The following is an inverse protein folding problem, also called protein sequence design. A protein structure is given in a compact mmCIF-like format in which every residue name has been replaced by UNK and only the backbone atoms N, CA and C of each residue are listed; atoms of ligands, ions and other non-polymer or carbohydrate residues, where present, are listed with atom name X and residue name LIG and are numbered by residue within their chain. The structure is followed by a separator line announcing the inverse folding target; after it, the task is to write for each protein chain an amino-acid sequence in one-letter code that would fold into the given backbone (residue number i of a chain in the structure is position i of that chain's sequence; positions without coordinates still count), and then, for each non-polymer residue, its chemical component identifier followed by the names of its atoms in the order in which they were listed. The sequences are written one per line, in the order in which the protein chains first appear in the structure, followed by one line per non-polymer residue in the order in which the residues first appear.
data_IF_815543980094
#
_entry.id   IF_815543980094
#
_cell.length_a   1.000
_cell.length_b   1.000
_cell.length_c   1.000
_cell.angle_alpha   90.00
_cell.angle_beta   90.00
_cell.angle_gamma   90.00
#
_symmetry.space_group_name_H-M   'P 1'
#
loop_
_entity.id
_entity.type
_entity.pdbx_description
1 polymer ?
#
# COMPACT_ATOMS: atom_id res chain seq x y z
N UNK A 1 -12.32 17.71 12.64
CA UNK A 1 -11.01 16.50 12.47
C UNK A 1 -11.23 15.44 13.26
N UNK A 2 -10.93 14.39 12.63
CA UNK A 2 -11.30 13.07 13.58
C UNK A 2 -10.00 12.56 13.74
N UNK A 3 -9.61 12.11 14.83
CA UNK A 3 -8.52 11.00 14.71
C UNK A 3 -8.82 9.72 14.01
N UNK A 4 -8.20 9.82 13.30
CA UNK A 4 -7.98 8.27 12.73
C UNK A 4 -6.61 7.64 12.98
N UNK A 5 -5.94 7.28 13.75
CA UNK A 5 -5.20 6.29 14.14
C UNK A 5 -4.97 5.06 15.47
N UNK A 6 -5.26 4.02 14.87
CA UNK A 6 -5.32 2.88 16.17
C UNK A 6 -4.77 1.91 15.22
N UNK A 7 -3.28 1.97 14.64
CA UNK A 7 -2.80 0.40 14.51
C UNK A 7 -1.34 0.98 14.91
N UNK A 8 -1.34 1.05 16.39
CA UNK A 8 0.30 0.76 16.68
C UNK A 8 -0.21 -0.12 18.49
N UNK A 9 -0.74 -0.93 18.87
CA UNK A 9 -0.52 -1.76 19.74
C UNK A 9 -0.40 -3.57 19.86
N UNK A 10 0.77 -3.85 19.33
CA UNK A 10 1.47 -5.27 19.81
C UNK A 10 2.69 -5.40 19.49
N UNK A 11 3.53 -4.31 20.35
CA UNK A 11 5.37 -4.24 20.99
C UNK A 11 4.99 -4.82 21.89
N UNK A 12 4.68 -6.43 22.02
CA UNK A 12 4.97 -7.43 23.49
C UNK A 12 6.27 -7.70 23.15
N UNK A 13 7.25 -7.46 23.94
CA UNK A 13 8.26 -8.42 23.47
C UNK A 13 8.38 -10.05 24.73
N UNK A 14 8.15 -10.90 23.86
CA UNK A 14 8.10 -12.45 24.45
C UNK A 14 9.12 -12.61 23.49
N UNK A 15 10.46 -13.13 24.56
CA UNK A 15 11.36 -13.64 24.21
C UNK A 15 10.93 -15.45 24.35
N UNK A 16 10.73 -16.27 23.78
CA UNK A 16 10.79 -17.65 23.16
C UNK A 16 11.84 -18.28 23.04
N UNK A 17 12.39 -18.67 24.10
CA UNK A 17 13.48 -20.01 23.73
C UNK A 17 13.17 -21.24 23.31
N UNK A 18 13.30 -21.68 22.34
CA UNK A 18 12.77 -23.22 21.74
C UNK A 18 14.50 -24.14 21.65
N UNK A 19 14.20 -24.73 21.84
CA UNK A 19 15.37 -25.77 22.77
C UNK A 19 14.86 -26.72 20.79
N UNK A 20 16.31 -26.68 19.72
CA UNK A 20 16.28 -27.51 18.85
C UNK A 20 16.54 -28.79 19.04
N UNK A 21 15.46 -29.51 18.61
CA UNK A 21 14.93 -31.07 18.17
C UNK A 21 15.64 -31.68 17.11
N UNK A 22 16.57 -32.07 16.58
CA UNK A 22 17.48 -32.70 15.01
C UNK A 22 16.17 -33.67 14.72
N UNK A 23 15.87 -33.53 13.72
CA UNK A 23 15.13 -34.64 13.02
C UNK A 23 16.18 -35.02 11.68
N UNK A 24 16.37 -36.00 11.05
CA UNK A 24 16.78 -36.28 9.65
C UNK A 24 15.91 -36.45 8.46
N UNK A 25 16.14 -35.76 7.81
CA UNK A 25 15.40 -35.57 5.98
C UNK A 25 15.80 -36.95 5.76
N UNK A 26 14.91 -37.64 4.67
CA UNK A 26 14.79 -38.72 4.05
C UNK A 26 14.17 -37.98 2.33
N UNK A 27 15.27 -38.07 1.64
CA UNK A 27 15.16 -37.52 0.25
C UNK A 27 13.94 -38.10 -0.46
N UNK A 28 12.83 -37.63 -1.31
CA UNK A 28 12.44 -37.32 -2.67
C UNK A 28 12.40 -36.33 -3.36
N UNK A 29 13.23 -36.38 -4.12
CA UNK A 29 12.97 -35.10 -4.96
C UNK A 29 12.30 -35.93 -6.63
N UNK A 30 11.60 -34.60 -6.61
CA UNK A 30 11.05 -34.02 -8.11
C UNK A 30 11.39 -32.95 -8.54
N UNK A 31 11.68 -32.64 -9.51
CA UNK A 31 12.53 -31.64 -9.84
C UNK A 31 12.07 -31.26 -11.24
N UNK A 32 10.65 -30.14 -11.40
CA UNK A 32 10.15 -29.86 -12.50
C UNK A 32 11.19 -28.20 -12.52
N UNK A 33 11.71 -28.56 -13.53
CA UNK A 33 12.34 -27.53 -14.61
C UNK A 33 11.44 -26.53 -15.33
N UNK A 34 11.24 -25.71 -15.13
CA UNK A 34 10.44 -24.77 -16.06
C UNK A 34 11.63 -23.93 -16.48
N UNK A 35 11.61 -24.49 -17.95
CA UNK A 35 12.58 -23.53 -18.75
C UNK A 35 11.73 -22.04 -19.14
N UNK A 36 11.90 -20.97 -18.82
CA UNK A 36 11.77 -19.26 -19.33
C UNK A 36 12.45 -19.03 -20.80
N UNK A 37 11.46 -18.57 -21.02
CA UNK A 37 12.52 -17.99 -22.57
C UNK A 37 12.73 -16.84 -21.83
N UNK A 38 14.06 -16.77 -22.00
CA UNK A 38 15.15 -15.02 -21.87
C UNK A 38 14.37 -14.43 -23.09
N UNK A 39 13.67 -13.86 -22.94
CA UNK A 39 13.30 -12.91 -23.96
C UNK A 39 14.31 -11.34 -23.27
N UNK A 40 15.21 -11.36 -23.63
CA UNK A 40 16.04 -10.23 -23.71
C UNK A 40 15.72 -8.76 -24.20
N UNK A 41 14.93 -8.08 -23.47
CA UNK A 41 14.79 -6.95 -23.65
C UNK A 41 16.55 -5.68 -23.28
N UNK A 42 17.25 -5.56 -24.37
CA UNK A 42 18.24 -4.90 -24.07
C UNK A 42 17.95 -3.61 -23.56
N UNK A 43 18.40 -3.37 -22.34
CA UNK A 43 18.56 -2.03 -21.34
C UNK A 43 19.19 -1.16 -22.08
N UNK A 44 18.88 -0.15 -22.41
CA UNK A 44 19.42 1.31 -23.08
C UNK A 44 19.72 1.34 -21.74
N UNK A 45 21.23 1.56 -22.10
CA UNK A 45 22.47 2.49 -21.37
C UNK A 45 21.68 3.95 -20.65
N UNK A 46 20.93 4.08 -20.33
CA UNK A 46 20.30 5.24 -19.64
C UNK A 46 20.57 5.80 -17.99
N UNK A 47 21.18 6.84 -17.66
CA UNK A 47 21.34 6.82 -16.23
C UNK A 47 20.29 6.05 -15.13
N UNK A 48 20.31 5.90 -14.03
CA UNK A 48 19.38 5.41 -13.32
C UNK A 48 18.14 6.65 -13.26
N UNK A 49 17.55 6.72 -13.25
CA UNK A 49 15.98 7.34 -13.78
C UNK A 49 16.11 8.61 -12.16
N UNK A 50 16.40 10.06 -12.10
CA UNK A 50 16.28 10.85 -11.07
C UNK A 50 15.32 10.54 -10.17
N UNK A 51 15.39 9.80 -8.85
CA UNK A 51 14.61 10.52 -8.07
C UNK A 51 13.26 11.24 -8.06
N UNK A 52 11.91 11.12 -7.88
CA UNK A 52 11.30 12.32 -8.15
C UNK A 52 11.22 12.64 -6.41
N UNK A 53 11.13 13.71 -5.81
CA UNK A 53 11.15 14.32 -4.49
C UNK A 53 9.60 14.87 -4.55
N UNK A 54 8.14 14.78 -3.45
CA UNK A 54 7.50 14.95 -2.94
C UNK A 54 7.36 15.53 -1.63
N UNK A 55 5.77 15.90 -1.15
CA UNK A 55 5.29 16.17 0.11
C UNK A 55 4.02 15.70 -0.20
N UNK A 56 3.95 15.03 1.05
CA UNK A 56 2.11 14.52 1.30
C UNK A 56 1.67 16.12 1.61
N UNK A 57 0.14 15.76 1.17
CA UNK A 57 -1.19 16.64 1.72
C UNK A 57 -0.28 18.13 0.91
N UNK A 58 0.26 17.97 -0.02
CA UNK A 58 0.76 19.61 -0.65
C UNK A 58 0.28 20.35 -0.74
N UNK A 59 0.11 21.69 -0.58
CA UNK A 59 -0.57 22.97 -0.33
C UNK A 59 -0.66 23.39 -1.55
N UNK A 60 -1.07 24.19 -1.98
CA UNK A 60 -1.10 25.03 -3.62
C UNK A 60 -0.77 26.07 -3.20
N UNK A 61 -0.28 26.84 -1.75
CA UNK A 61 -0.22 28.30 -1.53
C UNK A 61 1.37 27.93 -1.74
N UNK A 62 2.15 26.80 -1.29
CA UNK A 62 3.56 26.20 -1.09
C UNK A 62 4.02 25.91 -2.14
N UNK A 63 3.60 25.74 -3.32
CA UNK A 63 3.99 24.53 -4.43
C UNK A 63 4.99 25.49 -5.96
N UNK A 64 4.88 26.66 -5.84
CA UNK A 64 5.96 27.53 -6.20
C UNK A 64 7.58 27.50 -5.91
N UNK A 65 7.25 27.55 -4.61
CA UNK A 65 9.04 27.60 -3.84
C UNK A 65 8.86 26.13 -3.38
N UNK A 66 8.18 25.33 -3.19
CA UNK A 66 8.24 23.78 -3.06
C UNK A 66 9.20 23.59 -4.86
N UNK A 67 8.69 23.98 -5.96
CA UNK A 67 9.23 23.58 -6.94
C UNK A 67 10.45 24.17 -7.10
N UNK A 68 10.93 25.67 -6.74
CA UNK A 68 11.92 26.28 -7.26
C UNK A 68 12.95 25.37 -6.21
N UNK A 69 13.09 24.97 -5.19
CA UNK A 69 14.03 24.77 -4.31
C UNK A 69 14.13 22.76 -4.63
N UNK A 70 13.62 22.33 -5.98
CA UNK A 70 13.42 20.97 -6.30
C UNK A 70 12.74 19.67 -5.64
N UNK A 71 11.65 20.06 -5.08
CA UNK A 71 10.22 19.53 -4.68
C UNK A 71 9.35 19.39 -6.18
N UNK A 72 9.54 18.42 -6.73
CA UNK A 72 9.67 18.31 -7.94
C UNK A 72 7.66 17.06 -8.25
N UNK A 73 7.37 16.83 -7.81
CA UNK A 73 6.17 16.13 -7.16
C UNK A 73 5.01 16.54 -5.90
N UNK A 74 3.75 16.61 -6.36
CA UNK A 74 2.69 17.05 -5.65
C UNK A 74 1.55 15.36 -5.30
N UNK A 75 1.07 15.60 -4.31
CA UNK A 75 0.23 14.89 -3.69
C UNK A 75 -1.43 15.90 -3.72
N UNK A 76 -1.89 15.28 -4.88
CA UNK A 76 -3.46 15.52 -4.53
C UNK A 76 -4.40 15.02 -4.66
N UNK A 77 -5.08 14.75 -3.27
CA UNK A 77 -6.51 14.19 -3.46
C UNK A 77 -7.60 14.50 -3.21
N UNK A 78 -8.60 13.75 -3.80
CA UNK A 78 -10.15 14.07 -4.08
C UNK A 78 -10.36 13.31 -2.56
N UNK A 79 -11.70 13.97 -1.76
CA UNK A 79 -12.23 13.66 -0.88
C UNK A 79 -13.68 12.98 -1.71
N UNK A 80 -13.86 11.81 -1.53
CA UNK A 80 -15.13 11.13 -1.97
C UNK A 80 -16.26 11.98 -1.35
N UNK A 81 -16.59 12.06 -0.10
CA UNK A 81 -17.69 12.48 0.71
C UNK A 81 -17.53 13.81 0.67
N UNK A 82 -16.82 14.81 -0.10
CA UNK A 82 -16.67 16.42 -0.19
C UNK A 82 -17.38 16.48 -1.39
N UNK A 83 -17.03 15.61 -2.48
CA UNK A 83 -16.55 15.69 -3.82
C UNK A 83 -18.45 15.12 -3.89
N UNK A 84 -18.78 14.03 -3.62
CA UNK A 84 -20.32 13.05 -3.85
C UNK A 84 -20.89 13.37 -2.80
N UNK A 85 -21.75 13.61 -1.97
CA UNK A 85 -22.07 13.78 -0.64
C UNK A 85 -23.56 13.12 -0.55
N UNK A 86 -24.18 12.84 -1.58
CA UNK A 86 -25.61 12.79 -1.85
C UNK A 86 -25.02 11.61 -3.69
N UNK A 87 -26.08 10.63 -3.51
CA UNK A 87 -25.32 9.57 -4.41
C UNK A 87 -25.92 10.38 -5.84
N UNK A 88 -25.09 10.40 -6.37
CA UNK A 88 -25.24 11.05 -7.84
C UNK A 88 -24.91 12.60 -7.93
N UNK A 89 -25.14 13.54 -6.90
CA UNK A 89 -24.95 14.77 -6.87
C UNK A 89 -23.43 14.93 -6.54
N UNK A 90 -22.69 15.88 -7.03
CA UNK A 90 -21.81 16.24 -7.50
C UNK A 90 -21.58 17.99 -6.93
N UNK A 91 -20.84 17.99 -5.73
CA UNK A 91 -20.47 18.94 -5.35
C UNK A 91 -19.48 20.18 -6.23
N UNK A 92 -19.96 21.29 -6.76
CA UNK A 92 -18.98 21.93 -7.77
C UNK A 92 -18.27 23.06 -7.34
N UNK A 93 -18.57 23.53 -5.66
CA UNK A 93 -17.67 24.25 -5.24
C UNK A 93 -16.10 23.61 -4.84
N UNK A 94 -16.68 22.37 -4.01
CA UNK A 94 -15.48 21.79 -3.76
C UNK A 94 -14.63 21.21 -5.49
N UNK A 95 -15.50 21.22 -6.31
CA UNK A 95 -14.71 21.07 -7.73
C UNK A 95 -13.83 21.74 -8.26
N UNK A 96 -15.03 23.18 -7.70
CA UNK A 96 -13.55 24.47 -8.69
C UNK A 96 -12.84 25.22 -7.84
N UNK A 97 -12.80 24.55 -5.96
CA UNK A 97 -11.41 24.76 -5.33
C UNK A 97 -10.41 23.48 -5.88
N UNK A 98 -10.71 21.85 -5.89
CA UNK A 98 -9.75 20.82 -6.41
C UNK A 98 -9.13 21.81 -7.70
N UNK A 99 -9.75 22.22 -8.66
CA UNK A 99 -9.30 22.84 -10.11
C UNK A 99 -8.36 23.89 -9.47
N UNK A 100 -8.70 24.53 -8.57
CA UNK A 100 -7.84 26.02 -8.60
C UNK A 100 -6.31 25.32 -7.90
N UNK A 101 -6.48 23.97 -6.89
CA UNK A 101 -5.36 23.73 -6.71
C UNK A 101 -4.27 22.78 -7.62
N UNK A 102 -4.99 22.31 -8.43
CA UNK A 102 -4.51 21.53 -9.58
C UNK A 102 -3.87 22.48 -10.18
N UNK A 103 -4.36 23.51 -10.69
CA UNK A 103 -3.40 24.40 -11.70
C UNK A 103 -2.71 25.45 -10.84
N UNK A 104 -2.56 25.56 -9.57
CA UNK A 104 -1.42 25.81 -9.02
C UNK A 104 -0.11 25.01 -8.95
N UNK A 105 -0.63 23.87 -9.12
CA UNK A 105 0.25 23.03 -8.92
C UNK A 105 0.99 22.67 -10.57
N UNK A 106 0.79 22.29 -11.58
CA UNK A 106 0.45 22.79 -13.30
C UNK A 106 1.39 24.07 -13.40
N UNK A 107 1.10 25.29 -12.75
CA UNK A 107 1.81 26.41 -12.95
C UNK A 107 3.28 26.37 -12.39
N UNK A 108 3.39 25.56 -10.88
CA UNK A 108 4.52 25.44 -10.48
C UNK A 108 5.65 24.40 -11.10
N UNK A 109 5.02 24.00 -12.49
CA UNK A 109 5.49 22.70 -13.29
C UNK A 109 5.96 21.54 -12.45
N UNK A 110 5.16 20.82 -11.43
CA UNK A 110 5.20 19.76 -10.49
C UNK A 110 4.61 18.63 -11.22
N UNK A 111 4.95 17.48 -11.27
CA UNK A 111 4.31 16.28 -11.36
C UNK A 111 3.11 15.81 -10.73
N UNK A 112 2.06 14.91 -10.86
CA UNK A 112 1.22 15.31 -9.52
C UNK A 112 0.82 13.91 -9.38
N UNK A 113 0.39 13.30 -8.65
CA UNK A 113 -0.13 11.92 -8.02
C UNK A 113 -1.26 12.30 -7.55
N UNK A 114 -2.55 11.86 -7.95
CA UNK A 114 -3.94 11.68 -7.74
C UNK A 114 -4.32 10.32 -6.89
N UNK A 115 -4.60 10.90 -5.68
CA UNK A 115 -5.15 10.09 -4.20
C UNK A 115 -6.73 10.58 -4.97
N UNK A 116 -7.50 8.78 -4.82
CA UNK A 116 -8.75 8.47 -5.38
C UNK A 116 -9.80 9.31 -4.21
N UNK A 117 -9.40 9.22 -2.69
CA UNK A 117 -10.40 9.37 -1.66
C UNK A 117 -11.08 8.47 -1.67
N UNK A 118 -11.18 7.03 -1.60
CA UNK A 118 -12.16 5.76 -1.34
C UNK A 118 -12.00 5.90 -0.22
N UNK A 119 -10.69 6.03 0.97
CA UNK A 119 -10.76 5.81 2.06
C UNK A 119 -11.87 6.14 2.92
N UNK A 120 -12.29 7.56 2.42
CA UNK A 120 -13.53 8.24 3.07
C UNK A 120 -14.40 8.01 2.38
N UNK A 121 -15.30 7.07 2.01
CA UNK A 121 -16.73 7.13 0.97
C UNK A 121 -17.51 7.86 1.86
N UNK A 122 -18.71 8.30 1.48
CA UNK A 122 -19.66 9.18 1.73
C UNK A 122 -20.38 8.08 3.06
N UNK A 123 -21.53 8.53 3.71
CA UNK A 123 -22.15 7.85 4.56
C UNK A 123 -23.11 6.93 3.77
N UNK A 124 -23.44 7.22 2.49
CA UNK A 124 -24.77 6.60 1.98
C UNK A 124 -23.84 4.99 1.52
N UNK A 125 -22.69 5.21 0.86
CA UNK A 125 -22.14 4.20 0.10
C UNK A 125 -22.20 2.99 1.44
N UNK A 126 -21.69 3.74 2.85
CA UNK A 126 -21.46 2.17 4.18
C UNK A 126 -22.96 1.94 4.45
N UNK A 127 -23.89 2.17 3.82
CA UNK A 127 -25.34 1.74 3.88
C UNK A 127 -25.68 0.92 2.37
N UNK A 128 -25.27 0.64 1.80
CA UNK A 128 -25.05 -0.70 0.59
C UNK A 128 -25.39 -1.74 0.96
N UNK A 129 -25.59 -2.79 0.14
CA UNK A 129 -25.28 -4.10 0.72
C UNK A 129 -23.91 -4.59 0.81
N UNK A 130 -23.64 -5.51 1.76
CA UNK A 130 -22.55 -6.19 2.15
C UNK A 130 -21.64 -4.75 2.22
N UNK A 131 -21.85 -3.93 2.39
CA UNK A 131 -20.45 -2.31 1.96
C UNK A 131 -19.71 -2.33 3.05
N UNK A 132 -19.74 -3.43 4.23
CA UNK A 132 -18.61 -3.15 5.40
C UNK A 132 -17.95 -4.35 5.54
N UNK A 133 -16.77 -4.07 5.60
CA UNK A 133 -15.85 -6.05 6.04
C UNK A 133 -16.49 -6.30 7.30
N UNK A 134 -16.44 -7.85 7.48
CA UNK A 134 -17.11 -8.64 8.51
C UNK A 134 -15.83 -9.45 8.77
N UNK A 135 -15.66 -9.54 9.96
CA UNK A 135 -14.49 -10.56 10.74
C UNK A 135 -15.04 -11.65 10.73
N UNK A 136 -13.93 -12.27 11.37
CA UNK A 136 -14.23 -14.04 11.39
C UNK A 136 -15.10 -14.12 13.03
N UNK A 137 -15.14 -12.77 13.81
CA UNK A 137 -15.87 -12.74 15.16
C UNK A 137 -17.01 -11.76 14.79
N UNK A 138 -17.45 -12.04 13.73
CA UNK A 138 -18.68 -10.85 13.37
C UNK A 138 -18.65 -9.35 13.77
N UNK A 139 -17.42 -8.96 13.85
CA UNK A 139 -16.95 -7.40 13.73
C UNK A 139 -17.48 -6.87 12.74
N UNK A 140 -17.84 -5.57 12.85
CA UNK A 140 -18.33 -4.89 10.91
C UNK A 140 -17.05 -3.93 11.51
N UNK A 141 -16.82 -3.44 10.25
CA UNK A 141 -15.66 -2.74 10.01
C UNK A 141 -16.71 -1.08 10.12
N UNK A 142 -15.59 -0.21 10.36
CA UNK A 142 -15.81 1.34 9.59
C UNK A 142 -15.93 1.69 8.43
N UNK A 143 -15.01 0.53 7.18
CA UNK A 143 -14.43 1.01 6.62
C UNK A 143 -15.20 0.87 5.39
N UNK A 144 -15.09 0.80 4.16
CA UNK A 144 -16.13 0.06 2.73
C UNK A 144 -15.53 -1.32 2.20
N UNK A 145 -16.29 -1.98 2.31
CA UNK A 145 -15.86 -3.74 1.59
C UNK A 145 -15.27 -3.27 -0.22
N UNK A 146 -14.32 -2.78 -0.15
CA UNK A 146 -13.83 -2.71 -1.94
C UNK A 146 -13.58 -4.58 -2.17
N UNK A 147 -13.56 -5.24 -1.50
CA UNK A 147 -12.99 -6.69 -2.18
C UNK A 147 -14.32 -7.20 -2.12
N UNK A 148 -15.42 -7.54 -1.08
CA UNK A 148 -16.57 -8.93 -1.04
C UNK A 148 -17.58 -8.01 -1.99
N UNK A 149 -17.72 -6.38 -1.69
CA UNK A 149 -18.66 -6.10 -2.20
C UNK A 149 -19.23 -5.17 -3.77
N UNK A 150 -19.78 -5.74 -4.55
CA UNK A 150 -20.20 -5.50 -5.99
C UNK A 150 -20.47 -3.99 -5.88
N UNK A 151 -21.48 -3.67 -4.90
CA UNK A 151 -22.53 -2.29 -5.02
C UNK A 151 -21.37 -1.70 -4.30
N UNK A 152 -20.48 -1.23 -3.72
CA UNK A 152 -19.48 -0.45 -3.23
C UNK A 152 -18.74 0.17 -4.24
N UNK A 153 -18.16 -1.26 -5.16
CA UNK A 153 -16.94 -0.98 -6.28
C UNK A 153 -18.22 -0.20 -7.61
N UNK A 154 -19.42 -0.31 -8.13
CA UNK A 154 -20.40 0.14 -9.15
C UNK A 154 -20.77 1.70 -8.59
N UNK A 155 -20.86 1.71 -6.62
CA UNK A 155 -20.79 3.26 -6.44
C UNK A 155 -19.16 3.77 -6.52
N UNK A 156 -18.55 3.20 -6.68
CA UNK A 156 -16.91 3.95 -7.02
C UNK A 156 -17.24 4.06 -8.26
N UNK A 157 -17.01 3.24 -9.07
CA UNK A 157 -16.81 3.21 -10.88
C UNK A 157 -17.66 4.67 -11.12
N UNK A 158 -18.56 4.81 -10.73
CA UNK A 158 -19.64 6.16 -10.91
C UNK A 158 -18.74 7.67 -10.49
N UNK A 159 -18.46 7.46 -9.16
CA UNK A 159 -17.79 8.49 -8.76
C UNK A 159 -16.16 8.52 -9.54
N UNK A 160 -15.59 7.79 -9.99
CA UNK A 160 -14.27 7.50 -10.83
C UNK A 160 -14.87 8.17 -12.14
N UNK A 161 -15.65 7.87 -12.60
CA UNK A 161 -16.22 8.17 -14.27
C UNK A 161 -16.24 9.84 -14.02
N UNK A 162 -16.27 10.56 -12.84
CA UNK A 162 -17.34 11.57 -12.63
C UNK A 162 -15.63 12.59 -12.31
N UNK A 163 -14.69 12.43 -12.01
CA UNK A 163 -13.45 12.68 -11.58
C UNK A 163 -12.73 12.62 -12.83
N UNK A 164 -12.88 12.10 -13.59
CA UNK A 164 -12.51 11.60 -14.87
C UNK A 164 -12.89 12.61 -16.18
N UNK A 165 -14.06 12.80 -16.04
CA UNK A 165 -14.76 13.96 -16.42
C UNK A 165 -14.34 15.32 -16.10
N UNK A 166 -14.24 15.52 -14.67
CA UNK A 166 -13.89 17.06 -14.08
C UNK A 166 -12.35 17.27 -14.23
N UNK A 167 -11.70 16.17 -14.61
CA UNK A 167 -10.29 16.20 -14.39
C UNK A 167 -9.32 15.10 -15.43
N UNK A 168 -8.20 15.56 -16.19
CA UNK A 168 -7.89 15.18 -17.65
C UNK A 168 -6.56 13.93 -16.69
N UNK A 169 -7.18 12.71 -16.78
CA UNK A 169 -6.45 12.02 -15.70
C UNK A 169 -5.26 11.56 -16.95
N UNK A 170 -4.94 11.62 -17.73
CA UNK A 170 -3.58 11.75 -18.33
C UNK A 170 -2.22 12.74 -17.90
N UNK A 171 -2.97 13.92 -17.45
CA UNK A 171 -2.37 15.29 -16.41
C UNK A 171 -1.58 14.34 -15.05
N UNK A 172 -1.67 13.58 -14.73
CA UNK A 172 -1.27 12.84 -13.69
C UNK A 172 -0.08 11.66 -13.94
N UNK A 173 0.94 11.69 -13.18
CA UNK A 173 1.83 10.77 -12.89
C UNK A 173 1.71 9.46 -12.47
N UNK A 174 1.02 9.30 -11.33
CA UNK A 174 0.52 8.48 -10.53
C UNK A 174 -0.87 8.08 -10.22
N UNK A 175 -1.75 7.27 -9.67
CA UNK A 175 -2.42 6.99 -8.94
C UNK A 175 -2.69 6.26 -8.05
N UNK A 176 -2.69 6.71 -6.69
CA UNK A 176 -2.87 5.58 -5.41
C UNK A 176 -3.69 4.87 -5.43
N UNK A 177 -3.85 3.82 -5.15
CA UNK A 177 -4.93 2.51 -4.69
C UNK A 177 -4.78 1.69 -3.82
N UNK A 178 -6.16 1.62 -3.14
CA UNK A 178 -6.37 1.98 -1.83
C UNK A 178 -7.68 0.68 -1.73
N UNK A 179 -7.34 -0.07 -1.04
CA UNK A 179 -8.71 -1.15 -0.37
C UNK A 179 -9.66 -0.90 0.45
N UNK A 180 -9.88 0.53 0.66
CA UNK A 180 -10.79 0.91 1.65
C UNK A 180 -10.28 1.18 3.16
N UNK A 181 -9.42 0.60 3.44
CA UNK A 181 -8.10 0.20 5.04
C UNK A 181 -7.57 1.00 4.73
N UNK A 182 -7.96 2.46 5.26
CA UNK A 182 -6.78 3.61 5.12
C UNK A 182 -6.36 3.98 3.38
N UNK A 183 -5.30 4.99 3.60
CA UNK A 183 -5.31 5.27 2.31
C UNK A 183 -4.48 3.76 1.79
N UNK A 184 -4.16 2.79 2.13
CA UNK A 184 -3.27 1.35 1.74
C UNK A 184 -3.91 0.14 1.38
N UNK A 185 -3.29 -0.73 0.73
CA UNK A 185 -3.82 -1.55 0.32
C UNK A 185 -3.87 -3.04 1.33
N UNK A 186 -4.45 -2.64 2.07
CA UNK A 186 -4.99 -3.73 3.44
C UNK A 186 -5.83 -3.99 3.47
N UNK A 187 -6.76 -4.88 4.43
CA UNK A 187 -7.80 -5.31 5.30
C UNK A 187 -8.02 -4.10 6.48
N UNK A 188 -9.47 -4.32 6.82
CA UNK A 188 -9.35 -3.44 8.00
C UNK A 188 -7.90 -3.38 9.03
N UNK A 189 -7.71 -2.69 10.10
CA UNK A 189 -6.70 -3.16 10.82
C UNK A 189 -7.49 -3.57 12.38
N UNK A 190 -6.67 -4.84 12.75
CA UNK A 190 -6.96 -5.70 14.00
C UNK A 190 -6.32 -6.49 13.77
N UNK A 191 -5.90 -6.91 12.72
CA UNK A 191 -5.01 -8.58 12.90
C UNK A 191 -6.25 -9.83 12.52
N UNK A 192 -7.31 -9.12 12.25
CA UNK A 192 -8.09 -10.12 12.32
C UNK A 192 -8.39 -10.50 10.40
N UNK A 193 -9.27 -11.52 10.45
CA UNK A 193 -9.87 -12.29 9.02
C UNK A 193 -11.00 -11.31 8.43
N UNK A 194 -11.13 -10.39 7.45
CA UNK A 194 -12.45 -9.86 6.69
C UNK A 194 -12.88 -9.91 6.01
N UNK A 195 -13.24 -11.19 5.61
CA UNK A 195 -13.73 -12.17 4.67
C UNK A 195 -15.20 -13.47 5.56
N UNK A 196 -16.36 -12.56 5.63
CA UNK A 196 -17.08 -13.01 6.55
C UNK A 196 -18.61 -12.10 6.40
N UNK A 197 -18.55 -11.46 5.37
CA UNK A 197 -19.48 -10.73 5.20
C UNK A 197 -20.66 -12.03 3.76
N UNK A 198 -22.02 -11.71 3.87
CA UNK A 198 -22.78 -12.01 3.02
C UNK A 198 -21.95 -12.51 1.63
N UNK A 199 -21.81 -11.44 0.96
CA UNK A 199 -21.34 -11.60 -0.46
C UNK A 199 -19.75 -12.70 -0.33
N UNK A 200 -18.67 -12.49 0.62
CA UNK A 200 -17.62 -13.44 0.77
C UNK A 200 -18.25 -14.80 0.98
N UNK A 201 -19.42 -15.38 2.13
CA UNK A 201 -19.55 -16.62 2.59
C UNK A 201 -20.37 -16.65 1.55
N UNK A 202 -21.08 -16.58 0.27
CA UNK A 202 -22.19 -17.15 -0.08
C UNK A 202 -22.05 -16.98 -1.67
N UNK A 203 -21.14 -15.77 -2.24
CA UNK A 203 -20.62 -15.51 -3.45
C UNK A 203 -21.76 -14.69 -3.85
N UNK A 204 -22.87 -14.65 -3.41
CA UNK A 204 -24.06 -13.46 -4.09
C UNK A 204 -24.01 -11.99 -3.45
N UNK A 205 -23.40 -11.18 -4.61
CA UNK A 205 -22.98 -9.71 -4.37
C UNK A 205 -21.36 -9.69 -4.35
N UNK A 206 -20.99 -10.53 -4.59
CA UNK A 206 -19.12 -10.52 -4.76
C UNK A 206 -18.92 -9.74 -6.25
N UNK A 207 -17.81 -8.70 -6.40
CA UNK A 207 -17.21 -8.45 -7.86
C UNK A 207 -16.71 -9.66 -8.61
N UNK A 208 -17.04 -9.07 -9.91
CA UNK A 208 -16.31 -9.93 -11.08
C UNK A 208 -15.31 -10.91 -10.29
N UNK A 209 -14.41 -11.68 -11.38
CA UNK A 209 -13.42 -12.25 -10.83
C UNK A 209 -12.91 -13.14 -9.52
N UNK A 210 -13.99 -12.69 -8.49
CA UNK A 210 -14.19 -13.25 -7.11
C UNK A 210 -14.65 -14.54 -7.18
N UNK A 211 -14.23 -15.86 -6.73
CA UNK A 211 -14.83 -16.59 -5.69
C UNK A 211 -15.24 -16.65 -4.35
N UNK A 212 -16.33 -17.51 -3.74
CA UNK A 212 -16.40 -17.12 -2.64
C UNK A 212 -15.68 -17.79 -2.04
N UNK A 213 -15.70 -17.85 -0.76
CA UNK A 213 -14.44 -18.25 0.54
C UNK A 213 -14.33 -19.78 0.19
N UNK A 214 -14.00 -20.54 -0.10
CA UNK A 214 -13.70 -21.69 -0.16
C UNK A 214 -14.20 -22.66 1.11
N UNK A 215 -13.77 -21.68 2.19
CA UNK A 215 -14.10 -23.17 3.43
C UNK A 215 -15.14 -21.96 4.35
N UNK A 216 -16.42 -21.79 3.80
CA UNK A 216 -17.36 -20.62 4.55
C UNK A 216 -17.51 -21.38 6.20
N UNK A 217 -17.35 -22.59 6.18
CA UNK A 217 -17.61 -22.90 7.85
C UNK A 217 -16.03 -23.10 8.40
N UNK A 218 -15.14 -23.13 7.94
CA UNK A 218 -14.24 -22.67 8.87
C UNK A 218 -13.70 -21.00 9.49
N UNK A 219 -13.46 -21.50 10.29
CA UNK A 219 -12.85 -19.72 11.09
C UNK A 219 -11.46 -19.55 11.17
N UNK A 220 -10.57 -18.82 11.02
CA UNK A 220 -9.00 -18.67 11.55
C UNK A 220 -8.63 -18.50 12.39
N UNK A 221 -7.52 -19.15 13.24
CA UNK A 221 -7.45 -19.63 14.74
C UNK A 221 -8.20 -20.94 14.96
N UNK A 222 -9.00 -21.62 14.33
CA UNK A 222 -9.70 -22.57 14.56
C UNK A 222 -9.08 -23.96 13.81
N UNK A 223 -8.61 -25.33 14.61
CA UNK A 223 -8.53 -26.49 13.37
C UNK A 223 -9.45 -26.65 12.72
N UNK A 224 -9.70 -27.75 11.84
CA UNK A 224 -10.06 -27.97 11.05
C UNK A 224 -9.91 -27.95 9.10
N UNK A 225 -8.93 -27.52 8.96
CA UNK A 225 -8.06 -28.09 7.57
C UNK A 225 -6.99 -28.02 7.60
N UNK A 226 -6.59 -28.53 6.77
CA UNK A 226 -5.58 -29.46 6.23
C UNK A 226 -4.58 -27.71 6.44
N UNK A 227 -3.03 -28.22 5.89
CA UNK A 227 -2.07 -27.30 5.84
C UNK A 227 -2.31 -26.51 4.11
N UNK A 228 -2.51 -27.53 3.50
CA UNK A 228 -2.71 -27.12 2.00
C UNK A 228 -4.11 -26.54 1.75
N UNK A 229 -5.03 -26.81 2.77
CA UNK A 229 -6.14 -25.91 2.95
C UNK A 229 -5.97 -24.48 3.40
N UNK A 230 -5.22 -24.37 3.90
CA UNK A 230 -4.72 -23.56 4.93
C UNK A 230 -4.46 -22.28 3.82
N UNK A 231 -3.70 -22.81 3.17
CA UNK A 231 -2.56 -21.88 2.12
C UNK A 231 -3.20 -22.01 1.15
N UNK A 232 -4.34 -22.75 0.90
CA UNK A 232 -5.71 -22.35 -0.46
C UNK A 232 -6.53 -21.05 0.13
N UNK A 233 -6.63 -21.09 1.52
CA UNK A 233 -7.50 -19.63 1.75
C UNK A 233 -6.27 -18.62 1.74
N UNK A 234 -5.77 -18.95 2.50
CA UNK A 234 -4.46 -17.49 2.34
C UNK A 234 -4.15 -16.55 1.06
N UNK A 235 -4.09 -17.52 0.18
CA UNK A 235 -3.88 -17.47 -1.46
C UNK A 235 -5.06 -17.15 -1.85
N UNK A 236 -6.59 -17.15 -1.78
CA UNK A 236 -7.96 -16.66 -2.18
C UNK A 236 -7.76 -15.21 -1.43
N UNK A 237 -7.73 -15.29 0.07
CA UNK A 237 -7.94 -13.94 0.61
C UNK A 237 -7.12 -12.32 0.53
N UNK A 238 -5.98 -13.58 0.32
CA UNK A 238 -4.80 -12.00 -0.31
C UNK A 238 -4.60 -11.39 -2.18
N UNK A 239 -5.73 -12.90 -2.40
CA UNK A 239 -6.14 -12.65 -4.23
C UNK A 239 -7.07 -11.48 -3.64
N UNK A 240 -8.37 -11.48 -2.71
CA UNK A 240 -8.73 -10.27 -2.96
C UNK A 240 -8.48 -8.82 -2.83
N UNK A 241 -7.25 -8.88 -2.64
CA UNK A 241 -6.53 -7.37 -2.60
C UNK A 241 -5.83 -7.17 -4.17
N UNK A 242 -5.36 -8.56 -5.01
CA UNK A 242 -5.12 -8.42 -5.87
C UNK A 242 -6.20 -8.01 -7.20
N UNK A 243 -7.47 -8.47 -6.56
CA UNK A 243 -8.63 -8.37 -7.39
C UNK A 243 -9.25 -6.70 -7.56
N UNK A 244 -8.79 -6.21 -6.14
CA UNK A 244 -9.31 -4.58 -5.97
C UNK A 244 -8.07 -3.95 -6.82
N UNK A 245 -7.15 -4.35 -7.07
CA UNK A 245 -5.79 -3.50 -7.49
C UNK A 245 -6.47 -3.46 -9.17
N UNK A 246 -6.80 -4.97 -9.41
CA UNK A 246 -7.43 -5.11 -10.81
C UNK A 246 -8.27 -4.08 -11.39
N UNK A 247 -9.43 -4.24 -10.10
CA UNK A 247 -10.48 -3.34 -11.07
C UNK A 247 -10.29 -1.75 -10.76
N UNK A 248 -9.31 -1.25 -9.83
CA UNK A 248 -8.91 0.28 -10.35
C UNK A 248 -7.95 0.45 -11.38
N UNK A 249 -7.42 -0.06 -11.65
CA UNK A 249 -6.87 -0.66 -12.93
C UNK A 249 -7.22 -0.80 -14.28
N UNK A 250 -7.95 -1.34 -14.26
CA UNK A 250 -9.29 -1.44 -15.41
C UNK A 250 -10.07 -0.42 -15.66
N UNK A 251 -10.51 0.38 -14.71
CA UNK A 251 -11.90 1.30 -14.67
C UNK A 251 -10.77 2.44 -15.08
N UNK A 252 -9.72 2.63 -14.13
CA UNK A 252 -9.10 3.71 -15.03
C UNK A 252 -8.55 3.93 -15.87
N UNK A 253 -8.20 2.99 -16.55
CA UNK A 253 -7.39 2.77 -17.77
C UNK A 253 -8.69 2.81 -18.52
N UNK A 254 -9.91 2.64 -18.65
CA UNK A 254 -10.92 2.69 -19.54
C UNK A 254 -11.41 4.40 -19.39
N UNK A 255 -10.74 4.87 -18.58
CA UNK A 255 -11.37 6.47 -18.66
C UNK A 255 -10.02 7.12 -18.91
N UNK A 256 -8.85 6.44 -19.38
CA UNK A 256 -8.05 7.07 -20.10
C UNK A 256 -6.75 7.28 -19.05
N UNK A 257 -6.28 6.96 -18.48
CA UNK A 257 -5.63 7.17 -17.73
C UNK A 257 -4.01 6.26 -17.98
N UNK A 258 -2.87 6.95 -17.85
CA UNK A 258 -1.88 6.28 -18.91
C UNK A 258 -0.62 6.03 -17.90
N UNK A 259 -0.36 6.97 -16.58
CA UNK A 259 0.51 6.58 -15.90
C UNK A 259 0.60 5.60 -14.94
N UNK A 260 1.24 6.02 -13.73
CA UNK A 260 1.84 4.89 -12.82
C UNK A 260 0.31 4.59 -11.69
N UNK A 261 0.78 3.55 -11.48
CA UNK A 261 -0.34 3.18 -10.23
C UNK A 261 0.45 2.50 -9.04
N UNK A 262 0.48 3.50 -7.61
CA UNK A 262 0.95 2.98 -6.81
C UNK A 262 0.22 2.22 -6.01
N UNK A 263 0.38 1.05 -5.78
CA UNK A 263 -0.18 -0.24 -4.31
C UNK A 263 0.94 0.23 -3.10
N UNK A 264 -0.77 0.60 -2.02
CA UNK A 264 0.15 1.44 -0.94
C UNK A 264 0.14 0.31 0.02
N UNK A 265 1.19 0.06 0.38
CA UNK A 265 1.77 -1.29 1.39
C UNK A 265 2.43 -0.67 2.80
N UNK A 266 2.26 -0.89 3.97
CA UNK A 266 2.14 -0.44 5.31
C UNK A 266 4.14 -1.21 5.33
N UNK A 267 4.58 -0.41 6.19
CA UNK A 267 5.55 -0.91 6.45
C UNK A 267 5.85 -2.84 7.21
N UNK A 268 4.58 -2.77 7.90
CA UNK A 268 3.88 -4.27 8.29
C UNK A 268 4.07 -5.00 7.47
N UNK A 269 4.13 -6.74 7.48
CA UNK A 269 4.22 -7.54 6.87
C UNK A 269 4.47 -8.65 7.38
N UNK A 270 3.65 -9.81 6.59
CA UNK A 270 4.17 -11.27 7.13
C UNK A 270 5.01 -11.94 6.71
N UNK A 271 5.95 -12.18 6.32
CA UNK A 271 7.18 -12.57 5.73
C UNK A 271 6.96 -13.68 5.61
N UNK A 272 7.45 -14.55 4.46
CA UNK A 272 7.64 -16.08 4.10
C UNK A 272 7.55 -17.20 5.54
N UNK A 273 8.57 -16.94 6.15
CA UNK A 273 8.71 -18.44 7.25
C UNK A 273 7.68 -18.04 8.06
N UNK A 274 7.08 -16.65 8.65
CA UNK A 274 6.23 -16.46 9.19
C UNK A 274 4.80 -16.82 9.14
N UNK A 275 4.88 -16.52 7.62
CA UNK A 275 3.23 -17.26 7.24
C UNK A 275 3.44 -18.24 6.72
N UNK A 276 4.20 -19.36 6.81
CA UNK A 276 4.22 -20.42 7.38
C UNK A 276 4.37 -21.08 8.36
N UNK A 277 4.63 -20.16 9.40
CA UNK A 277 4.37 -20.37 11.22
C UNK A 277 3.09 -20.45 11.21
N UNK A 278 2.57 -19.09 11.07
CA UNK A 278 1.23 -18.80 11.39
C UNK A 278 0.17 -20.28 10.29
N UNK A 279 0.56 -20.60 9.49
CA UNK A 279 -0.20 -21.47 9.03
C UNK A 279 -0.33 -22.90 9.84
N UNK A 280 0.56 -23.17 9.93
CA UNK A 280 0.76 -24.34 11.15
C UNK A 280 -0.29 -23.50 12.43
N UNK A 281 -0.59 -22.71 12.64
CA UNK A 281 -0.74 -22.35 13.95
C UNK A 281 -2.57 -22.15 13.27
N UNK A 282 -2.91 -22.72 12.23
CA UNK A 282 -4.44 -22.67 11.71
C UNK A 282 -4.90 -20.51 11.83
N UNK A 283 -3.15 -19.84 11.36
CA UNK A 283 -3.59 -18.74 10.90
C UNK A 283 -4.46 -17.35 12.52
N UNK A 284 -3.72 -17.64 13.45
CA UNK A 284 -4.15 -16.64 14.47
C UNK A 284 -4.03 -14.94 14.25
N UNK A 285 -4.67 -14.23 14.69
CA UNK A 285 -4.61 -12.89 14.73
C UNK A 285 -3.29 -12.37 14.24
N UNK A 286 -2.95 -11.86 13.13
CA UNK A 286 -1.60 -11.23 12.74
C UNK A 286 -1.62 -10.26 11.84
N UNK A 287 -0.29 -9.63 11.60
CA UNK A 287 -0.71 -8.80 10.13
C UNK A 287 -0.73 -9.74 8.66
N UNK A 288 -0.91 -10.71 8.60
CA UNK A 288 -1.39 -11.77 7.97
C UNK A 288 -2.92 -11.26 7.62
N UNK A 289 -3.45 -11.03 9.06
CA UNK A 289 -5.05 -10.98 9.28
C UNK A 289 -5.44 -9.22 7.92
N UNK A 290 -4.74 -8.97 8.35
CA UNK A 290 -4.37 -7.48 7.30
C UNK A 290 -4.43 -7.33 5.84
N UNK A 291 -4.13 -8.94 5.26
CA UNK A 291 -3.92 -9.22 4.03
C UNK A 291 -2.22 -8.60 3.99
N UNK A 292 -1.24 -8.23 5.03
CA UNK A 292 -0.16 -7.78 4.27
C UNK A 292 0.73 -8.85 4.23
N UNK A 293 0.86 -9.35 3.11
CA UNK A 293 0.98 -10.70 2.73
C UNK A 293 2.14 -10.50 1.50
N UNK A 294 2.54 -9.28 1.77
CA UNK A 294 3.62 -8.50 0.42
C UNK A 294 4.33 -9.62 -0.89
N UNK A 295 4.82 -10.63 -0.19
CA UNK A 295 5.55 -11.88 -1.40
C UNK A 295 4.92 -12.29 -2.29
N UNK A 296 3.27 -12.34 -1.75
CA UNK A 296 2.32 -13.27 -2.07
C UNK A 296 1.31 -12.16 -3.10
N UNK A 297 1.04 -11.10 -2.76
CA UNK A 297 0.64 -9.71 -3.19
C UNK A 297 1.09 -9.34 -4.09
N UNK A 298 2.59 -8.93 -4.28
CA UNK A 298 3.64 -8.96 -5.47
C UNK A 298 3.27 -9.83 -6.18
N UNK A 299 3.68 -11.09 -5.95
CA UNK A 299 4.29 -12.27 -6.71
C UNK A 299 2.46 -12.53 -8.02
N UNK A 300 1.52 -11.88 -7.58
CA UNK A 300 0.24 -11.64 -8.31
C UNK A 300 0.25 -10.04 -9.23
N UNK A 301 0.64 -9.51 -9.11
CA UNK A 301 1.38 -8.16 -9.76
C UNK A 301 2.53 -7.86 -10.91
N UNK A 302 3.22 -8.86 -10.67
CA UNK A 302 4.42 -9.38 -11.87
C UNK A 302 4.23 -9.01 -13.32
N UNK A 303 3.43 -9.53 -13.98
CA UNK A 303 2.78 -9.46 -15.10
C UNK A 303 2.06 -7.98 -15.66
N UNK A 304 1.52 -6.98 -14.21
CA UNK A 304 1.03 -5.78 -14.29
C UNK A 304 2.01 -4.83 -14.74
N UNK A 305 2.04 -3.74 -16.18
CA UNK A 305 2.85 -2.97 -16.09
C UNK A 305 2.53 -1.11 -15.52
N UNK A 306 3.49 -1.10 -15.38
CA UNK A 306 3.32 0.92 -14.09
C UNK A 306 2.75 0.66 -12.76
N UNK A 307 3.24 -0.72 -12.35
CA UNK A 307 2.70 -0.72 -10.99
C UNK A 307 4.11 -0.04 -10.13
N UNK A 308 3.90 0.55 -9.12
CA UNK A 308 4.88 1.11 -8.09
C UNK A 308 4.73 0.60 -7.00
N UNK A 309 5.69 -0.58 -6.62
CA UNK A 309 5.56 -0.63 -5.03
C UNK A 309 5.92 0.66 -4.32
N UNK A 310 4.73 0.67 -3.40
CA UNK A 310 5.10 1.98 -2.63
C UNK A 310 4.97 1.75 -1.15
N UNK A 311 5.86 2.49 -0.37
CA UNK A 311 5.74 1.58 0.95
C UNK A 311 5.66 3.18 1.65
N UNK A 312 4.65 3.04 2.66
CA UNK A 312 4.42 3.89 3.38
C UNK A 312 4.85 4.49 4.86
N UNK A 313 6.19 3.43 5.05
CA UNK A 313 6.88 3.66 6.51
C UNK A 313 7.98 3.11 5.83
N UNK A 314 8.74 4.09 5.26
CA UNK A 314 10.32 4.78 4.91
C UNK A 314 10.81 5.11 6.12
N UNK A 315 12.07 4.54 6.81
CA UNK A 315 12.44 4.80 8.03
C UNK A 315 11.96 4.53 9.18
N UNK A 316 10.45 3.68 9.42
CA UNK A 316 9.94 3.27 10.87
C UNK A 316 10.41 2.83 12.05
N UNK A 317 11.78 2.64 12.02
CA UNK A 317 12.61 1.84 12.67
C UNK A 317 12.36 0.29 12.94
N UNK A 318 11.61 -0.48 11.98
CA UNK A 318 11.54 -1.63 12.23
C UNK A 318 12.43 -2.09 11.17
N UNK A 319 12.72 -3.04 11.64
CA UNK A 319 14.13 -4.11 11.15
C UNK A 319 15.52 -3.66 11.30
N UNK A 320 16.44 -4.60 11.64
CA UNK A 320 17.98 -4.52 11.91
C UNK A 320 18.80 -3.68 10.70
N UNK A 321 18.20 -4.10 9.47
CA UNK A 321 18.66 -3.97 8.35
C UNK A 321 18.21 -2.87 7.25
N UNK A 322 18.69 -1.88 7.57
CA UNK A 322 17.51 -0.35 6.76
C UNK A 322 18.27 -0.28 5.32
N UNK A 323 18.96 -0.30 5.26
CA UNK A 323 19.40 -0.10 3.41
C UNK A 323 19.89 -1.01 2.72
N UNK A 324 19.42 -1.58 1.36
CA UNK A 324 19.15 -2.10 0.57
C UNK A 324 20.76 -2.26 0.40
N UNK A 325 21.34 -3.34 -0.38
CA UNK A 325 22.61 -3.89 -0.89
C UNK A 325 22.87 -4.45 -2.05
N UNK A 326 23.65 -4.27 -3.22
CA UNK A 326 24.10 -5.30 -4.02
C UNK A 326 23.53 -6.70 -4.03
N UNK A 327 24.20 -7.12 -2.95
CA UNK A 327 23.88 -8.77 -2.63
C UNK A 327 22.36 -8.91 -2.39
N UNK A 328 21.48 -7.97 -2.33
CA UNK A 328 20.01 -8.92 -2.10
C UNK A 328 19.73 -8.97 -2.84
N UNK A 329 19.62 -9.02 -4.28
CA UNK A 329 19.57 -9.36 -5.85
C UNK A 329 19.86 -11.05 -5.76
N UNK A 330 20.96 -11.60 -4.91
CA UNK A 330 20.98 -12.58 -4.78
C UNK A 330 20.25 -13.67 -4.49
N UNK A 331 19.68 -13.37 -3.44
CA UNK A 331 18.68 -14.05 -2.09
C UNK A 331 17.27 -14.42 -3.11
N UNK A 332 16.88 -15.45 -2.40
CA UNK A 332 15.83 -15.87 -3.26
C UNK A 332 14.67 -14.83 -2.15
N UNK A 333 13.39 -14.65 -2.83
CA UNK A 333 12.49 -13.84 -2.01
C UNK A 333 11.82 -14.50 -0.54
N UNK A 334 11.74 -15.81 -0.77
CA UNK A 334 12.13 -17.21 0.68
C UNK A 334 12.42 -17.08 1.91
N UNK A 335 13.94 -16.15 1.50
CA UNK A 335 15.08 -15.98 2.22
C UNK A 335 14.84 -15.55 3.66
N UNK A 336 15.18 -16.60 4.68
CA UNK A 336 14.88 -16.00 6.14
C UNK A 336 15.43 -14.67 6.77
N UNK A 337 16.36 -14.54 6.14
CA UNK A 337 17.38 -13.20 6.25
C UNK A 337 16.15 -12.09 6.28
N UNK A 338 15.78 -12.00 5.35
CA UNK A 338 14.79 -11.02 5.35
C UNK A 338 13.74 -10.58 6.45
N UNK A 339 13.70 -11.46 7.69
CA UNK A 339 12.91 -11.02 8.43
C UNK A 339 13.34 -10.11 9.51
N UNK A 340 14.68 -9.48 9.24
CA UNK A 340 15.33 -8.69 9.96
C UNK A 340 15.51 -7.06 9.12
N UNK A 341 15.07 -7.05 7.57
CA UNK A 341 14.88 -6.34 7.00
C UNK A 341 14.22 -5.37 7.42
N UNK A 342 14.40 -3.91 7.10
CA UNK A 342 13.11 -2.91 6.97
C UNK A 342 12.25 -3.22 5.83
N UNK A 343 11.02 -2.44 6.03
CA UNK A 343 9.47 -2.66 5.11
C UNK A 343 10.45 -2.68 3.81
N UNK A 344 10.98 -0.63 3.69
CA UNK A 344 12.18 -0.51 2.59
C UNK A 344 12.60 -1.83 1.77
N UNK A 345 13.50 -2.05 2.38
CA UNK A 345 14.55 -2.76 1.82
C UNK A 345 13.38 -4.32 1.44
N UNK A 346 12.72 -4.77 2.03
CA UNK A 346 12.06 -6.19 1.72
C UNK A 346 11.32 -5.73 0.43
N UNK A 347 10.44 -4.62 0.81
CA UNK A 347 9.66 -4.43 -0.63
C UNK A 347 10.50 -4.11 -1.86
N UNK A 348 11.46 -2.85 -1.60
CA UNK A 348 12.47 -3.18 -2.92
C UNK A 348 13.01 -3.99 -3.59
N UNK A 349 13.33 -5.32 -2.42
CA UNK A 349 13.71 -6.11 -2.70
C UNK A 349 12.82 -7.27 -3.36
N UNK A 350 11.15 -7.38 -3.19
CA UNK A 350 10.19 -7.50 -4.39
C UNK A 350 10.05 -7.33 -5.31
N UNK A 351 10.02 -5.78 -4.92
CA UNK A 351 9.93 -4.84 -6.66
C UNK A 351 10.56 -5.04 -7.48
N UNK A 352 11.66 -5.31 -7.53
CA UNK A 352 12.73 -5.77 -8.14
C UNK A 352 13.08 -7.33 -8.83
N UNK A 353 13.02 -7.72 -7.99
CA UNK A 353 11.97 -9.70 -8.49
C UNK A 353 11.26 -9.52 -9.96
N UNK A 354 10.39 -8.73 -9.57
CA UNK A 354 8.94 -8.38 -10.50
C UNK A 354 9.26 -7.08 -11.30
N UNK A 355 10.55 -6.59 -11.77
CA UNK A 355 10.59 -5.68 -12.09
C UNK A 355 9.36 -4.15 -12.21
N UNK A 356 9.43 -4.38 -10.75
CA UNK A 356 8.46 -3.21 -10.78
C UNK A 356 9.19 -1.95 -10.21
N UNK A 357 8.67 -0.79 -10.31
CA UNK A 357 8.90 0.26 -9.72
C UNK A 357 8.87 0.71 -8.07
N UNK A 358 10.03 1.49 -7.12
CA UNK A 358 9.46 1.30 -5.75
C UNK A 358 9.46 2.92 -5.81
N UNK A 359 8.89 3.27 -4.85
CA UNK A 359 8.42 4.21 -3.99
C UNK A 359 7.67 3.88 -2.60
N UNK A 360 7.73 5.64 -2.24
CA UNK A 360 7.28 5.22 -0.56
C UNK A 360 7.44 6.99 -0.10
N UNK A 361 6.83 6.78 1.26
CA UNK A 361 6.97 8.27 1.89
C UNK A 361 7.18 7.88 3.60
N UNK A 362 7.88 8.59 4.34
CA UNK A 362 7.83 8.06 5.62
C UNK A 362 6.58 8.25 6.48
N UNK A 363 6.43 7.85 8.11
CA UNK A 363 5.51 7.41 8.55
C UNK A 363 5.23 9.32 9.09
N UNK A 364 4.28 10.05 9.01
CA UNK A 364 3.68 10.97 9.78
C UNK A 364 4.59 11.65 10.93
N UNK A 365 4.21 13.11 11.41
CA UNK A 365 4.11 13.38 12.48
C UNK A 365 3.15 12.69 13.87
N UNK A 366 3.74 12.29 14.78
CA UNK A 366 2.73 11.81 15.78
C UNK A 366 2.34 10.39 15.51
N UNK A 367 2.76 9.90 14.35
CA UNK A 367 2.92 8.40 14.30
C UNK A 367 3.60 7.39 14.26
N UNK A 368 4.19 6.48 15.38
CA UNK A 368 3.64 7.18 16.80
C UNK A 368 3.92 8.00 17.25
N UNK A 369 3.86 8.79 18.10
CA UNK A 369 4.32 10.32 18.96
C UNK A 369 5.37 9.73 19.64
N UNK A 370 5.32 8.75 20.25
CA UNK A 370 6.68 8.16 20.76
C UNK A 370 8.18 8.25 19.79
N UNK A 371 7.79 8.72 18.52
CA UNK A 371 8.84 8.50 17.68
C UNK A 371 8.68 10.05 16.99
N UNK A 372 8.14 10.84 18.23
CA UNK A 372 8.27 12.10 17.44
C UNK A 372 9.74 13.32 17.36
N UNK A 373 10.19 13.00 18.39
CA UNK A 373 11.88 13.08 18.22
C UNK A 373 12.35 12.73 17.55
N UNK A 374 12.00 11.49 16.55
CA UNK A 374 13.21 11.11 15.60
C UNK A 374 12.44 11.46 14.21
N UNK A 375 11.34 11.97 13.85
CA UNK A 375 10.95 13.15 13.00
C UNK A 375 11.47 14.11 12.66
N UNK A 376 11.54 14.54 14.53
CA UNK A 376 11.86 16.29 14.48
C UNK A 376 13.20 17.04 14.57
N UNK A 377 14.25 15.05 14.13
CA UNK A 377 15.48 15.52 14.65
C UNK A 377 16.34 15.80 13.18
N UNK A 378 16.57 16.84 12.98
CA UNK A 378 17.00 17.42 11.90
C UNK A 378 18.77 17.03 10.90
N UNK A 379 19.14 16.35 11.94
CA UNK A 379 20.48 15.50 11.99
C UNK A 379 20.83 14.43 11.15
N UNK A 380 21.95 14.15 10.58
CA UNK A 380 22.11 13.02 10.30
C UNK A 380 21.56 11.31 10.65
N UNK A 381 21.02 11.69 11.52
CA UNK A 381 20.61 10.42 12.47
C UNK A 381 18.97 10.56 12.64
N UNK A 382 18.43 11.89 11.96
CA UNK A 382 16.86 11.75 12.27
C UNK A 382 16.17 11.27 11.03
N UNK A 383 15.14 10.77 11.06
CA UNK A 383 13.69 10.70 9.91
C UNK A 383 14.16 11.03 8.54
N UNK A 384 14.28 11.79 8.44
CA UNK A 384 14.57 12.80 7.12
C UNK A 384 15.85 12.05 6.45
N UNK A 385 16.40 12.18 7.46
CA UNK A 385 18.40 11.65 6.42
C UNK A 385 18.02 10.18 6.37
N UNK A 386 17.45 9.59 7.01
CA UNK A 386 17.21 8.26 7.15
C UNK A 386 16.65 7.73 6.12
N UNK A 387 15.34 8.08 5.89
CA UNK A 387 14.17 7.92 4.93
C UNK A 387 14.94 8.48 3.31
N UNK A 388 15.66 9.26 3.18
CA UNK A 388 16.09 9.92 2.22
C UNK A 388 17.40 9.07 1.53
N UNK A 389 18.48 8.65 2.66
CA UNK A 389 19.43 7.72 2.73
C UNK A 389 18.75 6.28 2.06
N UNK A 390 17.83 5.55 2.53
CA UNK A 390 17.34 4.20 2.39
C UNK A 390 16.29 4.49 1.02
N UNK A 391 15.27 5.34 0.50
CA UNK A 391 14.98 5.84 -0.79
C UNK A 391 15.80 5.24 -2.04
N UNK A 392 17.18 6.32 -1.72
CA UNK A 392 17.94 6.03 -2.45
C UNK A 392 18.93 5.21 -2.58
N UNK A 393 19.23 4.05 -1.37
CA UNK A 393 19.63 2.92 -1.95
C UNK A 393 19.21 1.81 -2.14
N UNK A 394 17.71 1.78 -2.01
CA UNK A 394 17.23 1.01 -2.47
C UNK A 394 16.05 1.43 -4.22
N UNK A 395 17.02 2.64 -4.35
CA UNK A 395 16.43 2.90 -5.77
C UNK A 395 14.83 3.15 -5.99
N UNK A 396 14.57 4.27 -5.16
CA UNK A 396 13.10 4.62 -5.37
C UNK A 396 13.30 5.70 -6.84
N UNK A 397 11.74 5.51 -7.52
CA UNK A 397 11.49 6.24 -8.32
C UNK A 397 10.72 7.91 -7.83
N UNK A 398 10.05 7.42 -7.08
CA UNK A 398 9.45 8.89 -5.96
C UNK A 398 9.69 8.82 -4.66
N UNK A 399 9.71 9.50 -3.94
CA UNK A 399 9.66 9.82 -2.28
C UNK A 399 8.82 10.83 -1.97
N UNK A 400 7.91 10.84 -0.89
CA UNK A 400 7.34 11.84 -0.34
C UNK A 400 7.64 12.43 0.81
N UNK A 401 7.72 13.05 1.37
CA UNK A 401 8.22 13.95 2.73
C UNK A 401 5.83 13.63 3.91
N UNK A 402 6.17 13.18 4.72
CA UNK A 402 4.72 13.11 5.35
C UNK A 402 5.02 14.27 6.60
N UNK A 403 4.10 15.05 6.52
CA UNK A 403 3.52 15.92 5.62
C UNK A 403 3.87 16.94 5.26
N UNK A 404 3.20 17.93 3.75
CA UNK A 404 3.74 19.13 3.45
C UNK A 404 3.52 20.61 4.61
N UNK A 405 2.47 20.26 5.55
CA UNK A 405 2.02 20.99 6.56
C UNK A 405 3.03 21.67 7.47
N UNK A 406 3.47 20.07 7.99
CA UNK A 406 4.77 19.83 8.94
C UNK A 406 5.88 20.70 8.47
N UNK A 407 6.32 20.85 7.41
CA UNK A 407 7.48 21.50 7.00
C UNK A 407 7.20 23.11 6.97
N UNK A 408 6.24 23.32 7.03
CA UNK A 408 5.75 25.05 6.35
C UNK A 408 5.41 25.84 8.06
N UNK A 409 4.59 25.02 8.64
CA UNK A 409 4.74 25.22 10.13
C UNK A 409 5.84 25.50 11.05
N UNK A 410 7.23 24.73 10.70
CA UNK A 410 8.25 24.50 11.62
C UNK A 410 8.42 23.29 12.42
N UNK A 411 7.41 22.22 12.61
CA UNK A 411 7.66 21.21 13.35
C UNK A 411 9.19 20.44 12.34
N UNK A 412 9.40 20.78 10.73
CA UNK A 412 10.77 20.25 10.43
C UNK A 412 10.99 21.47 9.46
N UNK A 413 12.00 22.46 9.44
CA UNK A 413 12.00 23.36 8.47
C UNK A 413 11.69 22.56 6.88
N UNK A 414 11.07 23.56 6.19
CA UNK A 414 10.86 23.11 4.89
C UNK A 414 12.67 23.43 4.15
N UNK A 415 13.49 24.26 4.53
CA UNK A 415 14.41 24.46 4.19
C UNK A 415 15.68 23.70 4.30
N UNK A 416 15.78 22.79 5.75
CA UNK A 416 16.16 21.24 5.70
C UNK A 416 15.89 19.67 4.75
N UNK A 417 14.30 20.36 4.19
CA UNK A 417 14.17 18.86 2.99
C UNK A 417 14.71 19.21 2.13
N UNK A 418 14.69 20.65 1.71
CA UNK A 418 14.94 21.40 0.52
C UNK A 418 16.73 21.16 0.13
N UNK A 419 17.47 21.04 1.56
CA UNK A 419 19.10 21.07 1.05
C UNK A 419 19.02 19.47 1.01
N UNK A 420 18.58 18.59 1.70
CA UNK A 420 19.00 17.15 1.77
C UNK A 420 18.47 16.69 0.61
N UNK A 421 17.67 17.03 -0.40
CA UNK A 421 17.01 16.44 -1.50
C UNK A 421 17.80 16.95 -2.85
N UNK A 422 18.97 17.91 -2.82
CA UNK A 422 19.79 18.37 -3.63
C UNK A 422 21.21 17.64 -3.47
#
# INVERSE_FOLDING_TARGET
MPLKHILRQAGGRCRMVIPLARARLADLGIAAVIVLPALGQAASAGGAPTMLYGTLDTEAGTAAAESDSGVGMAMFEFDWAGFEPEPGTFNSSYLASMKADLAAYQAAGMDITLGLGLQDPPAWVLKLADARYVDQNRDVSTEADFVFSAAVRAAADTYLAQIAASVPLSEFWAIRLTSGGDDEMIYPGKGTYWAFNSSALTGNGLPAGLTPNPYPSWTPGTPGLTQDEIEQWVTWYVGGLDNVTDWQMQTLNGLGFTGYYETITPGSGTRPNVLTAEEQQNLPDSTTGVGAVWNLYYSKLWYKSRVVAYVSSVADESGDDDTCQPSDDSLPLSSPVMNTWSATRWIARIAKAYGMLVGGENPGYGLPPSLDWFYTDVSGSGEMAIALAQARACGFSVFYWAHDTNLWIGTVPFATYAAMIK
#
